data_IF_758232917222
#
_entry.id   IF_758232917222
#
_cell.length_a   1.000
_cell.length_b   1.000
_cell.length_c   1.000
_cell.angle_alpha   90.00
_cell.angle_beta   90.00
_cell.angle_gamma   90.00
#
_symmetry.space_group_name_H-M   'P 1'
#
loop_
_entity.id
_entity.type
_entity.pdbx_description
1 polymer ?
#
# COMPACT_ATOMS: atom_id res chain seq x y z
N UNK A 1 -6.32 3.52 -15.36
CA UNK A 1 -6.57 1.90 -15.99
C UNK A 1 -7.81 1.73 -15.60
N UNK A 2 -8.59 1.19 -16.17
CA UNK A 2 -10.38 0.96 -15.47
C UNK A 2 -10.63 -0.30 -14.33
N UNK A 3 -11.26 0.39 -13.48
CA UNK A 3 -11.61 -0.25 -12.27
C UNK A 3 -11.88 -1.85 -12.60
N UNK A 4 -12.40 -1.78 -14.00
CA UNK A 4 -12.68 -3.18 -13.60
C UNK A 4 -11.66 -4.25 -14.15
N UNK A 5 -10.92 -3.42 -14.84
CA UNK A 5 -9.65 -4.11 -15.57
C UNK A 5 -8.45 -5.03 -14.04
N UNK A 6 -8.25 -3.98 -13.17
CA UNK A 6 -7.90 -4.18 -11.57
C UNK A 6 -9.04 -5.48 -10.92
N UNK A 7 -9.93 -5.61 -11.17
CA UNK A 7 -10.85 -6.56 -10.59
C UNK A 7 -10.49 -8.10 -11.44
N UNK A 8 -10.17 -7.92 -12.60
CA UNK A 8 -9.85 -8.79 -13.51
C UNK A 8 -8.40 -9.81 -13.16
N UNK A 9 -7.32 -8.60 -13.20
CA UNK A 9 -6.03 -8.77 -13.35
C UNK A 9 -4.90 -9.04 -11.47
N UNK A 10 -5.83 -8.35 -11.10
CA UNK A 10 -5.51 -8.50 -9.30
C UNK A 10 -4.97 -9.81 -9.03
N UNK A 11 -3.80 -10.44 -8.48
CA UNK A 11 -3.62 -11.17 -8.36
C UNK A 11 -3.43 -11.58 -6.62
N UNK A 12 -3.54 -12.69 -6.00
CA UNK A 12 -3.68 -13.16 -4.28
C UNK A 12 -2.90 -14.02 -4.35
N UNK A 13 -3.16 -14.45 -3.01
CA UNK A 13 -2.05 -15.37 -2.09
C UNK A 13 -2.12 -17.21 -3.08
N UNK A 14 -3.19 -17.21 -4.33
CA UNK A 14 -3.70 -18.61 -4.42
C UNK A 14 -3.07 -18.61 -5.65
N UNK A 15 -2.45 -17.38 -6.41
CA UNK A 15 -1.32 -17.10 -7.59
C UNK A 15 -0.16 -16.98 -7.32
N UNK A 16 0.38 -16.85 -5.88
CA UNK A 16 1.72 -16.89 -5.63
C UNK A 16 2.51 -18.48 -6.34
N UNK A 17 3.58 -18.38 -6.46
CA UNK A 17 4.38 -19.20 -7.23
C UNK A 17 4.81 -19.69 -6.29
N UNK A 18 5.01 -21.57 -6.35
CA UNK A 18 5.57 -22.49 -5.85
C UNK A 18 6.99 -21.78 -4.60
N UNK A 19 7.82 -21.19 -5.55
CA UNK A 19 9.38 -21.03 -5.05
C UNK A 19 9.00 -19.39 -4.93
N UNK A 20 8.11 -18.92 -5.05
CA UNK A 20 8.08 -17.37 -4.41
C UNK A 20 7.69 -17.35 -3.31
N UNK A 21 8.31 -16.04 -2.42
CA UNK A 21 8.15 -16.07 -0.78
C UNK A 21 8.12 -14.33 -0.79
N UNK A 22 7.08 -14.24 0.17
CA UNK A 22 7.42 -12.59 0.98
C UNK A 22 7.77 -12.94 2.28
N UNK A 23 9.06 -11.56 2.17
CA UNK A 23 9.83 -11.05 3.27
C UNK A 23 9.30 -9.81 3.42
N UNK A 24 9.31 -9.98 5.03
CA UNK A 24 9.01 -8.69 5.58
C UNK A 24 10.07 -8.13 6.96
N UNK A 25 10.65 -6.93 6.34
CA UNK A 25 11.85 -6.98 7.32
C UNK A 25 11.74 -5.11 7.49
N UNK A 26 12.40 -4.50 8.34
CA UNK A 26 12.78 -3.59 8.65
C UNK A 26 14.71 -3.49 7.67
N UNK A 27 14.31 -1.67 6.92
CA UNK A 27 15.79 -1.41 6.47
C UNK A 27 15.27 0.29 6.80
N UNK A 28 16.13 1.17 7.06
CA UNK A 28 16.49 2.29 6.98
C UNK A 28 15.28 3.07 7.64
N UNK A 29 14.68 2.35 8.53
CA UNK A 29 13.47 2.90 9.40
C UNK A 29 12.07 2.83 8.51
N UNK A 30 12.07 2.13 7.36
CA UNK A 30 10.98 1.95 6.48
C UNK A 30 10.97 0.17 7.01
N UNK A 31 9.70 -0.25 7.01
CA UNK A 31 9.53 -1.73 7.05
C UNK A 31 8.84 -2.00 5.38
N UNK A 32 9.61 -2.84 4.80
CA UNK A 32 9.78 -3.16 3.67
C UNK A 32 9.10 -5.03 3.37
N UNK A 33 7.96 -4.88 2.49
CA UNK A 33 7.53 -6.06 1.92
C UNK A 33 7.78 -6.49 0.10
N UNK A 34 8.93 -7.47 0.59
CA UNK A 34 9.34 -7.55 -0.72
C UNK A 34 8.91 -9.36 -1.33
N UNK A 35 8.78 -9.49 -2.89
CA UNK A 35 9.15 -11.06 -3.34
C UNK A 35 10.62 -11.53 -3.50
N UNK A 36 10.51 -12.66 -3.15
CA UNK A 36 11.98 -13.10 -2.51
C UNK A 36 11.91 -14.40 -2.86
N UNK A 37 13.03 -15.10 -2.92
CA UNK A 37 13.23 -16.63 -2.96
C UNK A 37 13.43 -17.59 -1.87
N UNK A 38 13.67 -18.45 -2.02
CA UNK A 38 13.32 -19.53 -0.52
C UNK A 38 14.47 -19.08 0.67
N UNK A 39 15.67 -18.44 -0.08
CA UNK A 39 16.48 -18.09 0.61
C UNK A 39 16.38 -16.77 1.23
N UNK A 40 15.51 -16.21 0.59
CA UNK A 40 15.18 -14.22 0.93
C UNK A 40 16.16 -13.23 0.45
N UNK A 41 16.79 -14.12 -1.08
CA UNK A 41 16.90 -13.26 -2.09
C UNK A 41 16.14 -12.72 -2.72
N UNK A 42 16.15 -11.11 -3.17
CA UNK A 42 15.37 -10.20 -4.07
C UNK A 42 15.20 -11.02 -5.45
N UNK A 43 14.17 -10.65 -5.54
CA UNK A 43 13.72 -11.23 -6.76
C UNK A 43 13.45 -10.26 -7.77
N UNK A 44 14.15 -9.69 -9.01
CA UNK A 44 14.87 -8.95 -9.83
C UNK A 44 13.52 -9.05 -10.87
N UNK A 45 13.16 -8.04 -11.88
CA UNK A 45 12.22 -7.85 -12.71
C UNK A 45 12.67 -8.46 -13.94
N UNK A 46 14.25 -8.96 -14.64
CA UNK A 46 14.66 -9.89 -15.17
C UNK A 46 15.49 -10.60 -14.51
N UNK A 47 15.86 -12.17 -15.10
CA UNK A 47 16.78 -12.64 -14.34
C UNK A 47 18.36 -11.94 -15.20
N UNK A 48 19.07 -11.81 -14.35
CA UNK A 48 20.50 -11.39 -14.63
C UNK A 48 20.98 -11.98 -15.60
N UNK A 49 20.90 -13.36 -15.55
CA UNK A 49 22.16 -14.33 -16.32
C UNK A 49 21.22 -14.39 -17.74
N UNK A 50 19.93 -14.68 -18.22
CA UNK A 50 19.35 -15.24 -19.17
C UNK A 50 18.78 -14.07 -19.68
N UNK A 51 18.34 -12.94 -19.01
CA UNK A 51 17.60 -11.70 -19.39
C UNK A 51 16.14 -11.71 -19.78
N UNK A 52 15.72 -12.89 -19.06
CA UNK A 52 14.12 -13.61 -19.01
C UNK A 52 13.72 -12.37 -18.24
N UNK A 53 12.17 -11.92 -18.33
CA UNK A 53 11.50 -11.86 -17.50
C UNK A 53 10.87 -12.43 -16.29
N UNK A 54 11.27 -11.65 -15.28
CA UNK A 54 9.87 -12.17 -13.76
C UNK A 54 8.85 -11.90 -14.03
N UNK A 55 7.85 -12.72 -14.15
CA UNK A 55 6.36 -12.27 -13.94
C UNK A 55 5.84 -12.01 -12.66
N UNK A 56 6.82 -11.88 -11.83
CA UNK A 56 6.78 -11.64 -10.03
C UNK A 56 7.79 -11.61 -9.54
N UNK A 57 8.18 -10.16 -9.34
CA UNK A 57 8.90 -9.52 -8.86
C UNK A 57 8.05 -7.89 -7.71
N UNK A 58 9.04 -7.09 -7.26
CA UNK A 58 8.86 -5.94 -6.41
C UNK A 58 8.63 -5.47 -4.95
N UNK A 59 8.37 -4.73 -4.43
CA UNK A 59 8.76 -4.46 -2.85
C UNK A 59 7.51 -3.43 -3.02
N UNK A 60 6.48 -3.31 -1.88
CA UNK A 60 6.49 -2.36 -0.90
C UNK A 60 6.97 -1.92 0.05
N UNK A 61 7.42 -0.26 0.38
CA UNK A 61 7.92 0.27 1.71
C UNK A 61 6.74 1.13 2.14
N UNK A 62 6.64 1.23 3.70
CA UNK A 62 6.32 2.44 4.44
C UNK A 62 7.30 2.84 5.48
N UNK A 63 6.97 4.07 6.10
CA UNK A 63 7.28 4.25 7.31
C UNK A 63 6.19 4.23 8.74
N UNK A 64 6.73 3.82 9.71
CA UNK A 64 5.59 3.75 10.59
C UNK A 64 5.39 4.95 11.22
N UNK A 65 6.46 5.91 11.46
CA UNK A 65 6.22 7.70 11.49
C UNK A 65 6.50 8.08 10.54
N UNK A 66 6.06 9.48 10.68
CA UNK A 66 5.48 10.03 8.97
C UNK A 66 7.45 10.73 9.56
N UNK A 67 8.13 10.73 8.54
CA UNK A 67 9.34 11.46 8.61
C UNK A 67 9.02 13.29 8.84
N UNK A 68 8.08 13.61 8.11
CA UNK A 68 7.66 15.15 8.28
C UNK A 68 6.72 15.48 9.36
N UNK A 69 6.85 14.85 10.12
CA UNK A 69 5.95 14.61 11.69
C UNK A 69 4.69 15.42 11.45
N UNK A 70 4.14 14.65 10.83
CA UNK A 70 2.75 14.38 10.67
C UNK A 70 2.04 13.76 11.29
N UNK A 71 0.99 13.80 12.41
CA UNK A 71 0.48 12.74 12.82
C UNK A 71 -0.65 11.87 11.73
N UNK A 72 -1.24 12.37 11.01
CA UNK A 72 -1.90 11.44 9.72
C UNK A 72 -2.50 10.51 11.26
N UNK A 73 -3.48 10.79 12.01
CA UNK A 73 -3.44 9.67 13.39
C UNK A 73 -2.91 9.06 13.28
N UNK A 74 -1.57 8.67 13.33
CA UNK A 74 -0.56 7.99 13.74
C UNK A 74 -0.56 6.52 12.88
N UNK A 75 -1.30 6.85 11.54
CA UNK A 75 -1.03 5.71 10.88
C UNK A 75 0.41 6.13 9.70
N UNK A 76 0.43 4.12 9.20
CA UNK A 76 1.85 4.68 8.51
C UNK A 76 1.90 5.22 7.14
N UNK A 77 3.06 5.43 6.26
CA UNK A 77 2.72 6.18 5.24
C UNK A 77 3.68 5.51 4.05
N UNK A 78 3.02 5.38 2.89
CA UNK A 78 3.37 4.68 1.76
C UNK A 78 5.19 5.57 1.62
N UNK A 79 6.00 4.64 1.14
CA UNK A 79 7.12 5.39 0.93
C UNK A 79 7.63 5.38 -0.83
N UNK A 80 7.63 3.91 -1.13
CA UNK A 80 8.02 3.56 -2.30
C UNK A 80 7.19 2.22 -2.78
N UNK A 81 6.60 2.14 -3.97
CA UNK A 81 6.16 0.89 -4.58
C UNK A 81 6.45 0.44 -5.88
N UNK A 82 7.52 -0.35 -5.97
CA UNK A 82 7.60 -1.00 -7.23
C UNK A 82 7.44 -2.64 -7.75
N UNK A 83 6.26 -2.30 -8.24
CA UNK A 83 5.83 -4.07 -8.92
C UNK A 83 5.01 -4.76 -9.96
N UNK A 84 5.76 -6.05 -10.34
CA UNK A 84 5.22 -6.62 -11.64
C UNK A 84 3.31 -6.31 -11.83
N UNK A 85 3.09 -6.20 -12.80
CA UNK A 85 1.85 -5.92 -13.17
C UNK A 85 1.00 -7.15 -12.53
N UNK A 86 -0.23 -6.50 -11.75
CA UNK A 86 -1.38 -7.33 -11.13
C UNK A 86 -0.99 -7.69 -9.77
N UNK A 87 0.60 -7.63 -9.17
CA UNK A 87 0.73 -7.72 -7.94
C UNK A 87 0.61 -6.58 -6.83
N UNK A 88 0.61 -5.62 -7.41
CA UNK A 88 0.44 -4.54 -6.14
C UNK A 88 -0.63 -4.35 -5.43
N UNK A 89 -1.93 -4.80 -5.54
CA UNK A 89 -2.99 -5.07 -4.80
C UNK A 89 -2.73 -6.41 -3.63
N UNK A 90 -1.98 -7.22 -4.05
CA UNK A 90 -1.44 -8.36 -3.09
C UNK A 90 -0.06 -7.72 -1.67
N UNK A 91 0.64 -7.13 -2.35
CA UNK A 91 1.54 -6.79 -1.53
C UNK A 91 1.13 -5.26 -0.27
N UNK A 92 -0.03 -4.45 -1.21
CA UNK A 92 -0.55 -3.59 -0.48
C UNK A 92 -1.64 -4.08 0.76
N UNK A 93 -1.87 -5.39 -0.07
CA UNK A 93 -2.79 -6.14 1.22
C UNK A 93 -1.95 -6.47 2.22
N UNK A 94 -0.55 -6.86 2.22
CA UNK A 94 -0.07 -7.36 2.90
C UNK A 94 0.67 -6.25 4.24
N UNK A 95 0.95 -5.20 3.36
CA UNK A 95 1.58 -3.60 4.28
C UNK A 95 0.43 -3.60 4.91
N UNK A 96 -0.87 -3.23 4.51
CA UNK A 96 -1.85 -2.77 5.31
C UNK A 96 -2.10 -3.26 6.15
N UNK A 97 -2.01 -5.12 6.33
CA UNK A 97 -2.27 -5.80 7.33
C UNK A 97 -0.91 -5.16 8.64
N UNK A 98 0.30 -5.80 8.17
CA UNK A 98 1.19 -5.33 9.08
C UNK A 98 1.24 -3.78 9.69
N UNK A 99 1.31 -2.50 8.90
CA UNK A 99 0.58 -1.31 9.30
C UNK A 99 -0.20 -1.53 10.34
N UNK A 100 -1.46 -2.06 10.22
CA UNK A 100 -2.73 -2.28 10.67
C UNK A 100 -2.08 -2.81 12.28
N UNK A 101 -1.17 -3.39 12.45
CA UNK A 101 -0.42 -4.12 13.69
C UNK A 101 -0.01 -3.49 14.41
N UNK A 102 0.62 -2.55 13.59
CA UNK A 102 2.16 -2.10 14.40
C UNK A 102 1.46 -0.31 14.73
N UNK A 103 1.00 0.18 14.30
CA UNK A 103 0.47 1.53 13.87
C UNK A 103 -1.14 1.72 13.70
N UNK A 104 -1.73 2.91 13.52
CA UNK A 104 -2.78 2.91 13.08
C UNK A 104 -3.69 2.97 11.47
N UNK A 105 -2.90 2.07 11.10
CA UNK A 105 -3.25 1.44 9.47
C UNK A 105 -1.91 2.17 8.84
N UNK A 106 -2.43 2.63 6.83
CA UNK A 106 -1.67 2.66 6.34
C UNK A 106 -2.42 4.12 5.29
N UNK A 107 -1.61 4.86 5.11
CA UNK A 107 -2.12 5.76 4.18
C UNK A 107 -0.98 5.66 2.84
N UNK A 108 -1.42 6.74 2.15
CA UNK A 108 -0.74 6.96 0.86
C UNK A 108 0.58 7.84 0.84
N UNK A 109 1.26 8.46 0.09
CA UNK A 109 2.46 8.92 0.00
C UNK A 109 1.61 9.90 0.08
N UNK A 110 2.42 11.09 0.94
CA UNK A 110 1.07 12.66 0.84
C UNK A 110 1.84 13.54 -0.20
N UNK A 111 2.79 13.50 -0.84
CA UNK A 111 3.23 14.06 -2.13
C UNK A 111 2.93 14.09 -3.37
N UNK A 112 3.16 12.53 -3.43
CA UNK A 112 3.69 11.72 -4.74
C UNK A 112 3.05 10.65 -4.60
N UNK A 113 1.70 10.73 -5.62
CA UNK A 113 1.15 8.78 -5.61
C UNK A 113 0.81 9.03 -7.26
N UNK A 114 1.58 7.94 -7.84
CA UNK A 114 1.20 7.92 -9.17
C UNK A 114 0.09 7.33 -9.79
N UNK A 115 -0.45 7.70 -11.20
CA UNK A 115 -1.50 7.05 -11.44
C UNK A 115 -2.22 5.94 -11.11
N UNK A 116 -1.81 5.05 -10.83
CA UNK A 116 -1.42 3.28 -11.06
C UNK A 116 -1.90 3.03 -9.29
N UNK A 117 -0.98 3.72 -8.85
CA UNK A 117 -1.48 3.81 -7.04
C UNK A 117 -2.67 4.32 -6.51
N UNK A 118 -3.17 5.43 -7.81
CA UNK A 118 -4.16 6.41 -7.07
C UNK A 118 -5.55 5.38 -7.37
N UNK A 119 -5.19 4.68 -8.64
CA UNK A 119 -6.45 3.30 -8.71
C UNK A 119 -6.24 2.71 -8.25
N UNK A 120 -4.84 2.10 -7.49
CA UNK A 120 -5.27 1.00 -6.18
C UNK A 120 -5.85 1.55 -5.27
N UNK A 121 -5.62 3.26 -4.59
CA UNK A 121 -6.10 3.42 -3.25
C UNK A 121 -8.01 4.08 -3.74
N UNK A 122 -8.04 4.11 -4.61
CA UNK A 122 -9.48 3.96 -5.16
C UNK A 122 -10.35 2.57 -4.99
N UNK A 123 -9.57 1.60 -5.80
CA UNK A 123 -10.29 0.57 -5.74
C UNK A 123 -10.37 -0.23 -4.33
N UNK A 124 -9.41 0.04 -3.27
CA UNK A 124 -9.52 -0.08 -1.47
C UNK A 124 -10.61 0.71 -1.26
N UNK A 125 -10.75 2.23 -1.22
CA UNK A 125 -12.14 2.76 -0.86
C UNK A 125 -13.59 1.90 -1.52
N UNK A 126 -13.47 2.14 -2.98
CA UNK A 126 -14.87 1.71 -3.20
C UNK A 126 -15.27 0.43 -3.33
N UNK A 127 -14.11 -0.60 -3.28
CA UNK A 127 -14.66 -2.57 -4.28
C UNK A 127 -14.08 -2.89 -2.88
N UNK A 128 -13.31 -2.93 -1.76
CA UNK A 128 -12.48 -3.74 -0.65
C UNK A 128 -13.67 -3.63 0.53
N UNK A 129 -14.85 -4.69 0.70
CA UNK A 129 -15.33 -4.79 2.18
C UNK A 129 -14.53 -4.96 3.15
N UNK A 130 -13.46 -6.01 3.46
CA UNK A 130 -12.54 -6.36 4.07
C UNK A 130 -11.75 -5.26 4.34
N UNK A 131 -11.23 -4.54 3.32
CA UNK A 131 -10.32 -2.95 4.34
C UNK A 131 -11.65 -1.97 5.03
N UNK A 132 -11.14 -1.39 5.85
CA UNK A 132 -11.86 0.10 6.37
C UNK A 132 -10.83 1.15 5.76
N UNK A 133 -11.93 1.79 5.47
CA UNK A 133 -11.31 3.32 5.07
C UNK A 133 -11.55 4.08 6.16
N UNK A 134 -10.79 5.31 7.34
CA UNK A 134 -11.05 5.99 7.76
C UNK A 134 -10.73 7.45 7.10
N UNK A 135 -11.53 8.75 7.57
CA UNK A 135 -11.02 10.03 7.05
C UNK A 135 -10.12 10.25 7.86
N UNK A 136 -9.05 11.41 6.87
CA UNK A 136 -8.07 12.22 7.54
C UNK A 136 -8.74 13.72 7.56
N UNK A 137 -8.33 14.71 7.84
CA UNK A 137 -8.49 15.77 7.94
C UNK A 137 -7.28 16.57 7.09
N UNK A 138 -7.66 17.75 6.86
CA UNK A 138 -5.94 18.57 6.20
C UNK A 138 -5.96 19.94 6.69
N UNK A 139 -5.71 20.82 5.96
CA UNK A 139 -5.46 22.37 6.96
C UNK A 139 -6.60 23.25 6.79
N UNK A 140 -7.58 22.53 5.79
CA UNK A 140 -9.05 23.54 5.02
C UNK A 140 -9.84 22.74 5.01
N UNK A 141 -9.88 21.21 5.18
CA UNK A 141 -10.96 20.40 5.02
C UNK A 141 -10.63 19.64 6.58
N UNK A 142 -11.57 20.80 7.93
CA UNK A 142 -11.67 19.93 9.25
C UNK A 142 -12.94 18.86 8.90
N UNK A 143 -12.99 17.80 8.79
CA UNK A 143 -14.24 16.99 8.96
C UNK A 143 -14.61 16.29 10.10
N UNK A 144 -13.67 16.39 11.45
CA UNK A 144 -13.67 15.72 12.41
C UNK A 144 -12.89 16.57 13.18
N UNK A 145 -13.42 16.02 14.92
CA UNK A 145 -12.84 17.41 16.05
C UNK A 145 -11.51 17.52 16.20
N UNK A 146 -10.87 15.83 15.75
CA UNK A 146 -9.25 15.31 16.37
C UNK A 146 -8.34 16.48 15.54
N UNK A 147 -7.45 17.27 15.84
CA UNK A 147 -6.11 17.04 15.63
C UNK A 147 -5.11 16.38 14.92
N UNK A 148 -5.52 15.03 15.61
CA UNK A 148 -4.43 13.87 15.54
C UNK A 148 -4.46 13.60 14.03
N UNK A 149 -6.00 13.18 13.11
CA UNK A 149 -6.05 13.16 11.91
C UNK A 149 -5.66 14.30 10.47
N UNK A 150 -5.14 15.56 11.11
CA UNK A 150 -4.78 16.56 10.04
C UNK A 150 -3.46 16.08 9.58
N UNK A 151 -3.87 15.57 8.53
CA UNK A 151 -3.51 15.21 7.29
C UNK A 151 -3.03 14.98 6.26
N UNK A 152 -2.79 16.40 5.58
CA UNK A 152 -3.00 17.11 4.08
C UNK A 152 -2.17 16.04 3.08
N UNK A 153 -2.41 16.02 1.99
CA UNK A 153 -2.15 15.43 1.20
C UNK A 153 -2.68 15.97 -0.51
N UNK A 154 -0.94 16.64 -1.04
CA UNK A 154 -0.92 17.89 -1.87
C UNK A 154 -1.92 17.47 -3.49
N UNK A 155 -1.45 15.70 -4.09
CA UNK A 155 -2.58 15.31 -5.26
C UNK A 155 -4.24 15.22 -4.85
N UNK A 156 -4.32 14.96 -4.05
CA UNK A 156 -6.03 14.77 -3.58
C UNK A 156 -6.78 15.89 -3.72
N UNK A 157 -5.30 17.45 -3.13
CA UNK A 157 -6.06 18.64 -3.46
C UNK A 157 -5.98 19.40 -4.57
N UNK A 158 -4.94 18.94 -5.32
CA UNK A 158 -4.82 19.02 -6.75
C UNK A 158 -6.41 18.76 -7.71
N UNK A 159 -6.76 17.24 -7.25
CA UNK A 159 -7.80 16.81 -7.91
C UNK A 159 -9.06 17.24 -7.41
N UNK A 160 -9.57 17.76 -5.96
CA UNK A 160 -10.36 18.32 -5.69
C UNK A 160 -10.63 19.59 -6.24
N UNK A 161 -9.73 20.27 -6.73
CA UNK A 161 -9.73 21.78 -7.57
C UNK A 161 -9.99 21.50 -9.06
N UNK A 162 -9.41 20.22 -9.41
CA UNK A 162 -9.47 20.07 -11.11
C UNK A 162 -10.69 19.81 -11.74
N UNK A 163 -11.17 18.89 -10.64
CA UNK A 163 -12.24 17.49 -11.07
C UNK A 163 -13.62 18.23 -10.24
N UNK A 164 -13.75 18.77 -9.61
CA UNK A 164 -14.63 18.92 -8.77
C UNK A 164 -15.12 17.70 -7.17
N UNK A 165 -14.01 16.96 -7.06
CA UNK A 165 -13.91 15.78 -6.19
C UNK A 165 -13.97 16.99 -4.76
N UNK A 166 -14.40 16.66 -3.90
CA UNK A 166 -14.63 16.96 -2.71
C UNK A 166 -13.55 15.85 -1.58
N UNK A 167 -12.61 16.88 -0.79
CA UNK A 167 -11.54 15.91 -0.32
C UNK A 167 -12.19 14.76 0.50
N UNK A 168 -13.62 14.50 0.88
CA UNK A 168 -13.96 13.13 1.64
C UNK A 168 -13.76 12.10 0.70
N UNK A 169 -14.17 12.78 -0.65
CA UNK A 169 -15.19 11.54 -1.74
C UNK A 169 -13.60 10.78 -2.36
N UNK A 170 -11.77 11.73 -1.88
CA UNK A 170 -10.97 11.11 -2.25
C UNK A 170 -10.36 10.04 -1.87
N UNK A 171 -9.74 9.42 -2.28
CA UNK A 171 -9.33 7.81 -1.82
C UNK A 171 -7.94 8.28 -0.45
N UNK A 172 -7.06 9.78 -1.32
CA UNK A 172 -6.12 9.42 -1.23
C UNK A 172 -6.18 10.34 0.46
N UNK A 173 -7.24 10.90 0.46
CA UNK A 173 -7.29 11.71 1.58
C UNK A 173 -7.90 10.55 3.32
N UNK A 174 -7.34 9.37 2.86
CA UNK A 174 -7.81 8.16 3.84
C UNK A 174 -6.87 7.21 4.48
N UNK A 175 -6.95 7.45 5.34
CA UNK A 175 -6.28 5.81 5.79
C UNK A 175 -7.00 4.33 5.93
N UNK A 176 -6.13 3.61 5.62
CA UNK A 176 -6.65 2.12 5.60
C UNK A 176 -6.57 0.96 6.51
N UNK A 177 -7.10 0.29 7.06
CA UNK A 177 -6.61 -1.31 8.11
C UNK A 177 -7.71 -1.95 7.46
N UNK A 178 -6.98 -3.08 7.87
CA UNK A 178 -7.01 -4.56 7.34
C UNK A 178 -6.86 -5.41 8.20
N UNK A 179 -7.31 -6.41 8.33
CA UNK A 179 -7.27 -7.60 9.30
C UNK A 179 -6.39 -8.44 8.36
N UNK A 180 -5.42 -9.19 9.55
CA UNK A 180 -3.96 -10.09 8.83
C UNK A 180 -5.00 -11.38 7.99
N UNK A 181 -5.79 -11.18 7.21
CA UNK A 181 -6.22 -12.08 6.58
C UNK A 181 -5.36 -12.89 4.96
N UNK A 182 -4.77 -12.31 4.79
CA UNK A 182 -3.73 -12.27 3.43
C UNK A 182 -2.48 -12.98 4.15
N UNK A 183 -1.74 -12.17 5.18
CA UNK A 183 -0.55 -12.76 5.95
C UNK A 183 -1.10 -14.11 6.32
N UNK A 184 -1.91 -14.26 6.58
CA UNK A 184 -2.75 -15.83 7.25
C UNK A 184 -2.40 -16.78 5.79
N UNK A 185 -2.73 -16.20 4.84
CA UNK A 185 -2.86 -17.30 3.66
C UNK A 185 -1.84 -17.69 3.20
N UNK A 186 -0.63 -16.72 3.48
CA UNK A 186 0.73 -17.27 3.01
C UNK A 186 1.56 -16.78 4.48
N UNK A 187 1.14 -17.94 5.23
CA UNK A 187 1.90 -18.04 6.25
C UNK A 187 3.42 -19.02 6.02
N UNK A 188 2.89 -20.10 5.12
CA UNK A 188 4.21 -21.34 4.74
C UNK A 188 5.04 -20.71 3.86
N UNK A 189 4.98 -19.43 3.30
CA UNK A 189 5.53 -18.56 2.62
C UNK A 189 6.14 -17.34 2.67
N UNK A 190 6.20 -17.10 4.68
CA UNK A 190 6.12 -15.60 4.43
C UNK A 190 7.85 -15.63 5.58
N UNK A 191 8.62 -14.80 5.29
CA UNK A 191 9.42 -14.63 5.83
C UNK A 191 9.52 -13.64 6.82
N UNK A 192 9.32 -13.63 7.88
CA UNK A 192 9.44 -12.84 9.10
C UNK A 192 10.32 -12.21 10.10
N UNK A 193 11.06 -10.86 9.84
CA UNK A 193 11.91 -10.50 10.09
C UNK A 193 11.72 -9.13 11.05
N UNK A 194 10.35 -8.73 12.19
CA UNK A 194 10.34 -8.18 12.59
C UNK A 194 10.31 -7.71 14.25
#
# INVERSE_FOLDING_TARGET
>A
MNEELLKEEAKGAQDLPEDVYVRVFEWQRRIVIMFTDADGSQIYPANMETGEDNPVYGDVSFYEEDPDSRSCDGSSIIAVTDVADGWGPFLYDIAMEVATMRTNGLASDRHTVSPEAQDVWDYYSKFRPDVKSHQLDDEYNSLTPQESDNCGQSQSRERAMDYGEEWKDNALSKRFTKKPTTIQQIRDKLIWEL
#
